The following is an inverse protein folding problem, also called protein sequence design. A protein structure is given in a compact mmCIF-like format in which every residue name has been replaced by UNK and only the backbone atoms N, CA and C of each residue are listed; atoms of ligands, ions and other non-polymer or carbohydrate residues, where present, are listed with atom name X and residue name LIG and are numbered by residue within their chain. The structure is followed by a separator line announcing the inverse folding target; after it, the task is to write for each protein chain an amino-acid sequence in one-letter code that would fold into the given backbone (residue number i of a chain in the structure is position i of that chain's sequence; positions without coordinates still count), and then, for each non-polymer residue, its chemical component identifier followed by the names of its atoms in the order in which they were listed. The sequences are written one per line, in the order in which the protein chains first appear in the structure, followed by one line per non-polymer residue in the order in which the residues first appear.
data_IF_982166055343
#
_entry.id   IF_982166055343
#
_cell.length_a   1.000
_cell.length_b   1.000
_cell.length_c   1.000
_cell.angle_alpha   90.00
_cell.angle_beta   90.00
_cell.angle_gamma   90.00
#
_symmetry.space_group_name_H-M   'P 1'
#
loop_
_entity.id
_entity.type
_entity.pdbx_description
1 polymer ?
#
# COMPACT_ATOMS: atom_id res chain seq x y z
N UNK A 1 -6.60 19.24 -2.43
CA UNK A 1 -5.46 20.79 -3.14
C UNK A 1 -5.21 21.50 -1.77
N UNK A 2 -5.84 22.03 -0.60
CA UNK A 2 -5.18 23.06 0.11
C UNK A 2 -4.30 22.33 1.13
N UNK A 3 -4.28 21.00 0.88
CA UNK A 3 -3.01 20.25 1.77
C UNK A 3 -1.83 20.41 1.52
N UNK A 4 -1.59 20.18 -0.30
CA UNK A 4 -0.54 20.55 -1.23
C UNK A 4 -0.12 22.31 -1.48
N UNK A 5 -1.16 22.88 -1.66
CA UNK A 5 -0.97 24.45 -1.58
C UNK A 5 -0.22 24.91 0.04
N UNK A 6 -0.55 23.97 1.17
CA UNK A 6 0.39 24.67 2.43
C UNK A 6 1.48 24.25 2.93
N UNK A 7 1.31 22.96 2.45
CA UNK A 7 2.91 22.13 2.57
C UNK A 7 3.96 22.99 1.05
N UNK A 8 3.42 23.01 0.04
CA UNK A 8 4.06 23.90 -0.89
C UNK A 8 4.82 25.05 -0.34
N UNK A 9 3.88 25.71 0.69
CA UNK A 9 4.47 27.33 0.93
C UNK A 9 5.38 26.45 2.59
N UNK A 10 5.08 25.34 3.14
CA UNK A 10 5.95 24.85 4.31
C UNK A 10 7.30 24.50 3.37
N UNK A 11 7.29 23.80 2.48
CA UNK A 11 8.76 23.42 1.80
C UNK A 11 9.44 24.47 1.21
N UNK A 12 8.70 25.85 0.89
CA UNK A 12 9.43 27.73 0.33
C UNK A 12 10.34 27.58 1.39
N UNK A 13 9.40 27.61 3.03
CA UNK A 13 9.64 28.57 4.12
C UNK A 13 11.44 27.31 4.40
N UNK A 14 11.41 25.96 4.34
CA UNK A 14 11.84 25.32 4.40
C UNK A 14 13.34 25.24 3.56
N UNK A 15 13.27 25.69 2.37
CA UNK A 15 14.17 26.01 1.49
C UNK A 15 15.02 27.33 2.10
N UNK A 16 14.42 28.66 2.58
CA UNK A 16 14.52 29.48 2.96
C UNK A 16 15.77 29.55 4.18
N UNK A 17 14.90 28.40 4.99
CA UNK A 17 15.73 28.30 6.38
C UNK A 17 17.14 27.52 6.32
N UNK A 18 16.90 26.91 5.15
CA UNK A 18 18.10 25.87 4.54
C UNK A 18 19.21 26.67 4.14
N UNK A 19 19.22 28.01 3.17
CA UNK A 19 19.80 28.79 2.71
C UNK A 19 20.45 29.41 3.90
N UNK A 20 19.26 30.51 4.41
CA UNK A 20 19.43 30.95 5.66
C UNK A 20 20.95 32.19 5.30
N UNK A 21 20.78 33.51 4.79
CA UNK A 21 21.07 34.78 4.97
C UNK A 21 21.52 35.21 6.18
N UNK A 22 22.55 35.77 6.16
CA UNK A 22 23.15 36.54 7.56
C UNK A 22 21.99 37.22 7.66
N UNK A 23 21.26 37.66 8.92
CA UNK A 23 20.14 38.57 9.71
C UNK A 23 18.88 38.15 9.77
N UNK A 24 18.87 36.73 8.79
CA UNK A 24 17.35 36.46 8.77
C UNK A 24 16.74 35.24 10.09
N UNK A 25 17.61 35.67 11.10
CA UNK A 25 17.39 34.87 12.33
C UNK A 25 17.26 32.96 12.18
N UNK A 26 17.78 32.66 10.77
CA UNK A 26 17.74 31.09 10.65
C UNK A 26 19.26 30.86 10.59
N UNK A 27 19.43 29.23 10.79
CA UNK A 27 20.95 28.71 10.71
C UNK A 27 20.82 27.86 9.47
N UNK A 28 20.94 28.36 8.30
CA UNK A 28 21.32 28.23 7.19
C UNK A 28 22.79 27.94 6.74
N UNK A 29 22.88 27.25 5.51
CA UNK A 29 24.03 27.04 4.92
C UNK A 29 25.53 28.39 5.22
N UNK A 30 24.34 29.35 4.24
CA UNK A 30 25.55 30.84 4.22
C UNK A 30 26.06 30.91 5.56
N UNK A 31 25.06 31.36 6.72
CA UNK A 31 25.59 31.27 7.76
C UNK A 31 26.62 30.53 8.57
N UNK A 32 26.12 29.09 8.50
CA UNK A 32 27.02 28.17 8.88
C UNK A 32 28.58 28.36 8.37
N UNK A 33 28.68 28.78 7.35
CA UNK A 33 29.92 28.89 6.37
C UNK A 33 30.77 30.01 6.55
N UNK A 34 29.67 31.48 7.66
CA UNK A 34 30.19 32.25 7.53
C UNK A 34 30.50 32.12 9.57
N UNK A 35 30.63 31.28 10.33
CA UNK A 35 30.56 31.20 11.24
C UNK A 35 31.96 30.71 11.43
N UNK A 36 32.39 29.64 10.61
CA UNK A 36 34.25 29.21 10.75
C UNK A 36 34.81 30.03 10.94
N UNK A 37 35.31 30.49 11.75
CA UNK A 37 36.88 31.50 11.97
C UNK A 37 37.98 30.45 12.29
N UNK A 38 39.44 31.23 12.52
CA UNK A 38 40.50 30.46 13.10
C UNK A 38 40.79 30.69 14.17
N UNK A 39 39.17 30.49 15.25
CA UNK A 39 39.67 30.23 16.57
C UNK A 39 38.59 29.14 16.59
N UNK A 40 39.56 28.85 17.87
CA UNK A 40 38.90 27.76 18.30
C UNK A 40 37.37 27.11 18.60
N UNK A 41 37.14 28.63 19.51
CA UNK A 41 35.30 28.59 19.30
C UNK A 41 35.01 28.90 18.25
N UNK A 42 34.76 29.50 17.31
CA UNK A 42 33.98 29.57 16.20
C UNK A 42 34.10 28.37 15.39
N UNK A 43 35.15 27.46 15.29
CA UNK A 43 35.14 26.20 14.40
C UNK A 43 34.25 25.33 15.24
N UNK A 44 33.73 25.27 16.85
CA UNK A 44 33.26 25.13 17.42
C UNK A 44 31.24 25.08 16.91
N UNK A 45 31.26 26.49 16.83
CA UNK A 45 29.81 27.10 16.34
C UNK A 45 29.43 27.09 15.10
N UNK A 46 30.49 27.16 14.62
CA UNK A 46 30.39 26.34 12.68
C UNK A 46 29.66 24.99 12.58
N UNK A 47 30.18 24.25 13.17
CA UNK A 47 30.22 22.71 13.11
C UNK A 47 29.04 22.33 13.85
N UNK A 48 28.20 23.09 15.00
CA UNK A 48 27.01 23.17 15.47
C UNK A 48 26.38 23.83 14.57
N UNK A 49 26.20 24.90 14.23
CA UNK A 49 25.47 25.52 12.89
C UNK A 49 25.84 24.71 11.56
N UNK A 50 26.17 24.19 11.35
CA UNK A 50 26.23 23.55 10.08
C UNK A 50 25.28 22.10 10.14
N UNK A 51 25.56 21.70 11.10
CA UNK A 51 24.77 20.45 11.48
C UNK A 51 23.33 20.54 11.81
N UNK A 52 22.84 22.20 12.35
CA UNK A 52 21.15 22.56 12.03
C UNK A 52 21.13 22.76 10.68
N UNK A 53 22.32 22.95 9.35
CA UNK A 53 21.88 23.93 8.22
C UNK A 53 21.48 22.28 7.78
N UNK A 54 22.05 21.13 7.82
CA UNK A 54 22.10 19.96 6.87
C UNK A 54 20.59 19.49 7.85
N UNK A 55 20.42 20.04 8.89
CA UNK A 55 18.81 19.40 9.14
C UNK A 55 18.04 20.19 8.54
N UNK A 56 18.02 21.39 7.82
CA UNK A 56 17.24 22.30 6.83
C UNK A 56 17.24 21.62 5.78
N UNK A 57 18.48 21.07 5.21
CA UNK A 57 18.56 20.52 3.95
C UNK A 57 17.25 19.04 4.14
N UNK A 58 17.74 18.36 5.25
CA UNK A 58 16.92 17.02 5.47
C UNK A 58 15.33 17.07 5.15
N UNK A 59 15.35 18.43 5.76
CA UNK A 59 13.53 18.54 5.98
C UNK A 59 13.17 19.16 4.57
N UNK A 60 13.82 20.32 4.18
CA UNK A 60 13.32 20.25 2.71
C UNK A 60 13.15 19.09 1.22
N UNK A 61 14.52 18.37 1.50
CA UNK A 61 14.43 17.12 1.10
C UNK A 61 13.49 16.12 1.22
N UNK A 62 13.20 15.83 2.85
CA UNK A 62 11.46 14.95 2.84
C UNK A 62 10.37 15.89 2.53
N UNK A 63 10.13 17.38 2.39
CA UNK A 63 8.86 17.91 2.23
C UNK A 63 8.86 17.84 0.20
N UNK A 64 9.84 17.62 -0.30
CA UNK A 64 9.99 17.61 -1.67
C UNK A 64 9.62 16.41 -2.20
N UNK A 65 9.71 14.91 -1.18
CA UNK A 65 9.95 14.03 -1.00
C UNK A 65 8.16 13.14 -0.39
N UNK A 66 7.72 13.69 -0.07
CA UNK A 66 6.05 13.77 0.83
C UNK A 66 4.98 14.42 0.12
N UNK A 67 5.58 15.88 -0.50
CA UNK A 67 5.07 16.09 -1.83
C UNK A 67 4.97 15.39 -2.94
N UNK A 68 5.93 14.67 -3.92
CA UNK A 68 5.80 13.75 -5.07
C UNK A 68 5.27 13.01 -4.19
N UNK A 69 5.52 12.10 -2.91
CA UNK A 69 4.58 10.68 -3.08
C UNK A 69 2.95 10.92 -2.74
N UNK A 70 2.32 11.61 -2.24
CA UNK A 70 1.38 12.02 -1.97
C UNK A 70 0.51 12.72 -3.24
N UNK A 71 1.60 13.33 -4.13
CA UNK A 71 0.85 13.45 -5.71
C UNK A 71 0.51 12.13 -6.27
N UNK A 72 1.63 11.37 -6.59
CA UNK A 72 1.37 10.37 -6.79
C UNK A 72 0.18 9.28 -6.37
N UNK A 73 -0.12 8.99 -4.79
CA UNK A 73 -1.17 8.55 -4.45
C UNK A 73 -2.22 9.32 -4.96
N UNK A 74 -2.10 10.15 -4.80
CA UNK A 74 -3.24 10.97 -5.10
C UNK A 74 -3.75 11.04 -6.70
N UNK A 75 -2.95 10.86 -7.59
CA UNK A 75 -2.89 10.55 -8.99
C UNK A 75 -3.66 9.07 -9.33
N UNK A 76 -2.31 8.00 -8.40
CA UNK A 76 -2.81 6.49 -9.03
C UNK A 76 -3.83 6.08 -8.17
N UNK A 77 -4.57 6.94 -7.04
CA UNK A 77 -5.80 5.95 -6.38
C UNK A 77 -7.02 5.98 -7.56
N UNK A 78 -6.55 6.78 -8.55
CA UNK A 78 -8.10 6.28 -9.52
C UNK A 78 -7.76 5.16 -10.16
N UNK A 79 -6.08 4.63 -10.47
CA UNK A 79 -6.55 3.59 -11.04
C UNK A 79 -6.44 2.14 -10.30
N UNK A 80 -6.42 2.28 -8.76
CA UNK A 80 -6.64 1.46 -7.71
C UNK A 80 -8.40 1.08 -8.10
N UNK A 81 -8.65 2.11 -8.19
CA UNK A 81 -10.24 1.93 -8.15
C UNK A 81 -10.96 1.06 -8.87
N UNK A 82 -10.17 1.61 -10.22
CA UNK A 82 -10.59 0.94 -11.64
C UNK A 82 -9.85 -0.33 -11.90
N UNK A 83 -9.00 -0.66 -10.77
CA UNK A 83 -8.37 -1.80 -11.23
C UNK A 83 -9.12 -3.01 -10.27
N UNK A 84 -9.44 -2.25 -8.64
CA UNK A 84 -10.48 -3.40 -8.18
C UNK A 84 -11.54 -3.36 -8.31
N UNK A 85 -12.08 -2.49 -8.74
CA UNK A 85 -13.51 -2.70 -9.99
C UNK A 85 -13.36 -3.90 -11.29
N UNK A 86 -12.12 -3.92 -11.68
CA UNK A 86 -11.85 -5.21 -12.67
C UNK A 86 -11.22 -6.55 -11.75
N UNK A 87 -11.22 -6.33 -10.72
CA UNK A 87 -10.36 -7.73 -9.95
C UNK A 87 -12.34 -8.07 -9.03
N UNK A 88 -13.03 -7.31 -8.81
CA UNK A 88 -14.22 -7.00 -8.18
C UNK A 88 -15.22 -8.36 -9.21
N UNK A 89 -15.07 -7.38 -10.47
CA UNK A 89 -15.95 -7.67 -11.43
C UNK A 89 -15.55 -9.81 -12.04
N UNK A 90 -13.74 -9.53 -11.80
CA UNK A 90 -13.43 -11.06 -12.54
C UNK A 90 -13.67 -11.46 -11.17
N UNK A 91 -13.57 -11.73 -10.15
CA UNK A 91 -13.57 -12.33 -9.15
C UNK A 91 -15.47 -13.19 -8.94
N UNK A 92 -16.51 -11.64 -8.90
CA UNK A 92 -17.70 -12.27 -9.00
C UNK A 92 -18.23 -12.99 -10.24
N UNK A 93 -17.52 -12.73 -11.34
CA UNK A 93 -17.77 -13.74 -12.71
C UNK A 93 -17.25 -15.17 -12.48
N UNK A 94 -16.17 -15.47 -11.98
CA UNK A 94 -15.41 -16.81 -11.21
C UNK A 94 -16.33 -17.09 -10.14
N UNK A 95 -17.19 -16.68 -8.92
CA UNK A 95 -17.70 -17.31 -7.68
C UNK A 95 -19.12 -17.75 -8.69
N UNK A 96 -19.33 -17.06 -9.69
CA UNK A 96 -21.05 -17.87 -10.51
C UNK A 96 -19.91 -18.89 -10.98
N UNK A 97 -19.54 -18.87 -11.91
CA UNK A 97 -19.31 -19.83 -13.11
C UNK A 97 -18.66 -21.27 -11.59
N UNK A 98 -18.06 -20.73 -10.30
CA UNK A 98 -17.34 -21.80 -9.51
C UNK A 98 -18.39 -22.71 -8.83
N UNK A 99 -19.60 -21.60 -8.59
CA UNK A 99 -21.27 -22.31 -8.11
C UNK A 99 -21.40 -23.06 -8.99
N UNK A 100 -21.90 -22.60 -10.45
CA UNK A 100 -22.34 -23.56 -11.27
C UNK A 100 -21.63 -24.89 -11.49
N UNK A 101 -20.17 -24.96 -11.80
CA UNK A 101 -19.74 -26.09 -11.59
C UNK A 101 -19.70 -27.01 -10.42
N UNK A 102 -20.10 -26.15 -9.09
CA UNK A 102 -20.04 -26.86 -7.93
C UNK A 102 -21.65 -27.57 -8.15
N UNK A 103 -22.21 -27.22 -8.34
CA UNK A 103 -23.63 -27.81 -8.53
C UNK A 103 -24.31 -28.74 -9.37
N UNK A 104 -23.39 -28.65 -10.69
CA UNK A 104 -23.34 -29.95 -11.49
C UNK A 104 -22.63 -30.83 -11.09
N UNK A 105 -21.24 -30.70 -10.33
CA UNK A 105 -20.43 -31.61 -9.33
C UNK A 105 -21.83 -32.79 -8.58
N UNK A 106 -22.30 -31.55 -7.66
CA UNK A 106 -23.32 -32.46 -6.63
C UNK A 106 -24.41 -32.94 -7.24
N UNK A 107 -25.12 -32.42 -8.02
CA UNK A 107 -25.72 -33.28 -9.13
C UNK A 107 -25.67 -34.72 -9.95
N UNK A 108 -24.20 -34.49 -9.90
CA UNK A 108 -23.56 -35.77 -10.73
C UNK A 108 -23.19 -37.22 -9.28
N UNK A 109 -22.83 -36.33 -8.81
CA UNK A 109 -22.46 -36.98 -7.33
C UNK A 109 -23.78 -38.00 -6.71
N UNK A 110 -24.78 -36.94 -6.39
CA UNK A 110 -25.89 -37.38 -6.07
C UNK A 110 -26.88 -38.63 -6.94
N UNK A 111 -26.52 -38.35 -8.03
CA UNK A 111 -27.31 -39.34 -8.77
C UNK A 111 -26.63 -40.55 -8.91
N UNK A 112 -25.07 -40.93 -8.47
CA UNK A 112 -24.31 -42.26 -8.85
C UNK A 112 -24.62 -42.63 -7.55
N UNK A 113 -25.06 -41.86 -6.21
CA UNK A 113 -25.07 -42.27 -5.10
C UNK A 113 -26.41 -42.90 -4.57
N UNK A 114 -27.09 -42.10 -5.67
CA UNK A 114 -28.68 -42.72 -5.94
C UNK A 114 -28.59 -44.18 -6.68
N UNK A 115 -28.19 -44.19 -7.69
CA UNK A 115 -27.78 -45.10 -8.54
C UNK A 115 -27.25 -46.85 -7.77
N UNK A 116 -26.24 -46.37 -6.65
CA UNK A 116 -25.13 -47.38 -6.17
C UNK A 116 -26.73 -47.89 -4.72
N UNK A 117 -27.14 -46.71 -4.53
CA UNK A 117 -28.24 -47.22 -3.15
C UNK A 117 -29.21 -48.24 -3.60
N UNK A 118 -29.98 -47.90 -5.56
CA UNK A 118 -30.72 -48.79 -6.03
C UNK A 118 -29.99 -50.12 -6.23
N UNK A 119 -28.71 -50.30 -6.42
CA UNK A 119 -27.86 -51.48 -7.37
C UNK A 119 -27.75 -52.43 -5.48
N UNK A 120 -27.41 -51.12 -4.44
CA UNK A 120 -27.56 -52.59 -3.30
C UNK A 120 -28.93 -52.87 -2.84
N UNK A 121 -30.27 -52.09 -2.74
CA UNK A 121 -31.34 -52.54 -2.45
C UNK A 121 -31.60 -53.95 -3.52
N UNK A 122 -31.61 -54.14 -4.47
CA UNK A 122 -31.55 -54.68 -5.18
C UNK A 122 -30.82 -56.23 -5.28
N UNK A 123 -29.49 -56.28 -4.91
CA UNK A 123 -28.87 -57.00 -4.23
C UNK A 123 -29.23 -57.69 -2.90
N UNK A 124 -29.79 -56.91 -1.60
CA UNK A 124 -30.03 -57.47 -0.80
C UNK A 124 -31.45 -58.40 -0.83
N UNK A 125 -32.23 -57.27 -1.87
CA UNK A 125 -33.66 -58.19 -2.34
C UNK A 125 -33.45 -59.90 -3.10
N UNK A 126 -32.40 -59.83 -3.80
CA UNK A 126 -31.95 -61.22 -4.06
C UNK A 126 -31.14 -62.33 -3.34
N UNK A 127 -30.65 -61.83 -2.15
CA UNK A 127 -30.00 -62.98 -1.38
C UNK A 127 -31.27 -63.29 -0.47
N UNK A 128 -32.39 -62.84 -0.31
CA UNK A 128 -33.63 -63.15 0.46
C UNK A 128 -34.42 -63.92 -0.30
N UNK A 129 -34.43 -64.77 -1.66
CA UNK A 129 -34.74 -65.01 -2.12
C UNK A 129 -33.99 -67.07 -2.23
N UNK A 130 -33.31 -67.30 -1.24
CA UNK A 130 -32.60 -68.57 -1.65
C UNK A 130 -32.99 -69.99 -0.73
N UNK A 131 -33.52 -70.63 -1.52
CA UNK A 131 -34.60 -71.54 -0.85
C UNK A 131 -33.65 -71.65 0.32
N UNK A 132 -33.95 -72.10 1.23
CA UNK A 132 -33.75 -72.62 2.53
C UNK A 132 -33.96 -74.43 2.67
N UNK A 133 -32.99 -75.28 2.19
CA UNK A 133 -33.41 -76.14 2.35
C UNK A 133 -33.51 -77.06 3.78
#
# INVERSE_FOLDING_TARGET
MVFFFIFLFQFLISLTQAIGTKGSGTCGILVALSTFNKSASGVIVGVVVLAIALGFCAAAACDILMLSRIHNIYRSSGASMAKAQAEFTTNVLRSEQMRDATSQIVQGAVRSQFEQQQAQAAAAAQQSQAPRF
#
